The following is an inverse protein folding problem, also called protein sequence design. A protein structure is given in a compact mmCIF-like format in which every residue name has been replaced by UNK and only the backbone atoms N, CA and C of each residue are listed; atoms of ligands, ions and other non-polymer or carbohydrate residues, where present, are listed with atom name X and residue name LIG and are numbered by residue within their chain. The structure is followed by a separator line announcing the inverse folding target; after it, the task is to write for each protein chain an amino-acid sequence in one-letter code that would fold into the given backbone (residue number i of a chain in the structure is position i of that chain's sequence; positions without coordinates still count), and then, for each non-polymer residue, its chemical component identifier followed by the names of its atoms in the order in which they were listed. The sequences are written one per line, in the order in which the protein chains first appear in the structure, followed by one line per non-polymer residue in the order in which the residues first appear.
data_IF_791819708326
#
_entry.id   IF_791819708326
#
_cell.length_a   1.000
_cell.length_b   1.000
_cell.length_c   1.000
_cell.angle_alpha   90.00
_cell.angle_beta   90.00
_cell.angle_gamma   90.00
#
_symmetry.space_group_name_H-M   'P 1'
#
loop_
_entity.id
_entity.type
_entity.pdbx_description
1 polymer ?
#
# COMPACT_ATOMS: atom_id res chain seq x y z
N UNK A 1 25.28 -2.89 0.33
CA UNK A 1 24.00 -2.47 0.74
C UNK A 1 22.94 -2.74 -1.03
N UNK A 2 22.30 -3.74 -1.02
CA UNK A 2 21.31 -4.07 -1.88
C UNK A 2 20.11 -3.06 -2.04
N UNK A 3 19.69 -2.70 -3.77
CA UNK A 3 18.90 -2.38 -3.76
C UNK A 3 17.45 -3.32 -3.68
N UNK A 4 16.22 -2.60 -3.00
CA UNK A 4 15.33 -3.23 -2.21
C UNK A 4 14.29 -3.40 -3.56
N UNK A 5 14.53 -1.84 -4.39
CA UNK A 5 13.20 -1.79 -5.58
C UNK A 5 14.52 -1.45 -6.50
N UNK A 6 14.11 -1.64 -7.61
CA UNK A 6 14.50 -1.66 -9.16
C UNK A 6 13.71 -1.64 -10.25
N UNK A 7 13.85 -0.52 -10.53
CA UNK A 7 12.49 -0.19 -12.12
C UNK A 7 13.52 0.05 -13.19
N UNK A 8 13.42 -0.18 -14.75
CA UNK A 8 13.99 -0.08 -15.92
C UNK A 8 12.82 0.06 -16.95
N UNK A 9 13.13 1.39 -17.40
CA UNK A 9 11.82 1.80 -18.62
C UNK A 9 10.69 1.08 -18.66
N UNK A 10 10.11 1.64 -17.29
CA UNK A 10 8.75 1.18 -16.82
C UNK A 10 7.77 2.04 -17.73
N UNK A 11 7.03 1.62 -18.36
CA UNK A 11 5.93 1.70 -19.54
C UNK A 11 4.20 1.61 -19.22
N UNK A 12 3.71 2.16 -19.06
CA UNK A 12 2.20 2.05 -18.97
C UNK A 12 1.39 3.05 -19.83
N UNK A 13 0.14 2.50 -20.55
CA UNK A 13 -0.64 3.24 -21.41
C UNK A 13 -2.40 2.54 -20.53
N UNK A 14 -2.80 4.14 -20.52
CA UNK A 14 -4.63 2.98 -20.12
C UNK A 14 -5.25 3.26 -21.35
N UNK A 15 -5.98 2.60 -21.62
CA UNK A 15 -6.99 3.11 -22.63
C UNK A 15 -8.63 3.61 -22.09
N UNK A 16 -8.59 5.05 -22.61
CA UNK A 16 -9.58 5.46 -22.30
C UNK A 16 -10.78 5.33 -23.60
N UNK A 17 -12.20 5.82 -23.19
CA UNK A 17 -13.27 6.51 -23.80
C UNK A 17 -12.64 7.38 -25.18
N UNK A 18 -11.53 7.98 -24.25
CA UNK A 18 -11.44 9.42 -25.91
C UNK A 18 -9.88 8.76 -26.76
N UNK A 19 -9.61 7.37 -26.27
CA UNK A 19 -7.72 7.64 -26.68
C UNK A 19 -7.17 6.52 -25.67
N UNK A 20 -5.87 6.78 -25.95
CA UNK A 20 -4.88 5.94 -24.89
C UNK A 20 -4.22 7.41 -23.81
N UNK A 21 -4.23 6.97 -22.55
CA UNK A 21 -3.15 7.84 -21.25
C UNK A 21 -2.20 6.97 -21.36
N UNK A 22 -0.72 7.92 -21.76
CA UNK A 22 0.35 7.48 -21.44
C UNK A 22 0.60 7.79 -19.86
N UNK A 23 0.48 6.63 -18.56
CA UNK A 23 0.80 7.20 -17.86
C UNK A 23 2.41 6.88 -16.60
N UNK A 24 3.32 6.19 -17.49
CA UNK A 24 4.49 5.96 -17.19
C UNK A 24 5.37 5.77 -18.62
N UNK A 25 6.15 6.65 -18.68
CA UNK A 25 6.94 6.79 -19.90
C UNK A 25 8.53 6.39 -19.80
N UNK A 26 8.66 5.52 -19.46
CA UNK A 26 10.31 5.05 -19.40
C UNK A 26 10.77 5.52 -18.17
N UNK A 27 10.27 5.28 -16.75
CA UNK A 27 11.04 5.67 -15.98
C UNK A 27 11.50 4.79 -15.49
N UNK A 28 13.01 5.30 -14.64
CA UNK A 28 13.88 3.81 -14.50
C UNK A 28 14.07 4.62 -13.15
N UNK A 29 14.46 3.89 -11.89
CA UNK A 29 15.47 4.32 -10.58
C UNK A 29 15.47 3.28 -9.85
N UNK A 30 16.32 3.47 -8.46
CA UNK A 30 16.78 2.15 -7.88
C UNK A 30 16.07 2.97 -6.26
N UNK A 31 15.67 1.90 -5.22
CA UNK A 31 15.79 2.00 -4.16
C UNK A 31 16.71 1.62 -2.78
N UNK A 32 17.57 2.17 -2.25
CA UNK A 32 18.12 1.21 -0.84
C UNK A 32 17.59 0.64 -0.30
N UNK A 33 18.10 -0.50 0.28
CA UNK A 33 17.40 -0.60 1.64
C UNK A 33 17.63 0.26 2.77
N UNK A 34 16.97 0.79 3.44
CA UNK A 34 16.35 1.76 4.58
C UNK A 34 16.68 3.43 3.79
N UNK A 35 16.00 3.26 2.96
CA UNK A 35 15.91 4.53 1.78
C UNK A 35 14.42 5.02 2.05
N UNK A 36 14.51 6.43 2.22
CA UNK A 36 13.25 7.34 2.09
C UNK A 36 13.41 7.53 1.11
N UNK A 37 12.45 7.20 -0.26
CA UNK A 37 12.01 8.11 -1.14
C UNK A 37 10.64 8.79 -1.68
N UNK A 38 10.42 10.22 -1.95
CA UNK A 38 9.42 10.91 -2.08
C UNK A 38 9.37 11.13 -3.41
N UNK A 39 8.29 10.66 -3.90
CA UNK A 39 7.95 10.92 -5.63
C UNK A 39 6.99 12.41 -5.66
N UNK A 40 7.14 13.09 -6.50
CA UNK A 40 6.83 14.36 -6.37
C UNK A 40 6.46 15.15 -7.87
N UNK A 41 5.41 15.51 -7.92
CA UNK A 41 4.67 16.22 -9.11
C UNK A 41 3.57 16.38 -9.23
N UNK A 42 3.04 17.02 -10.37
CA UNK A 42 1.48 17.47 -10.46
C UNK A 42 0.40 16.25 -10.81
N UNK A 43 -0.95 17.12 -10.33
CA UNK A 43 -2.04 15.85 -10.31
C UNK A 43 -1.85 15.09 -11.58
N UNK A 44 -1.97 14.17 -11.72
CA UNK A 44 -1.89 12.78 -12.96
C UNK A 44 -1.04 12.73 -13.67
N UNK A 45 0.16 13.30 -13.27
CA UNK A 45 1.72 12.79 -13.84
C UNK A 45 2.22 11.09 -13.49
N UNK A 46 1.15 10.12 -12.71
CA UNK A 46 1.36 8.52 -12.99
C UNK A 46 1.60 8.12 -11.66
N UNK A 47 2.04 9.07 -10.56
CA UNK A 47 2.73 8.98 -9.06
C UNK A 47 1.50 7.70 -8.78
N UNK A 48 0.53 7.72 -8.43
CA UNK A 48 -0.20 6.61 -8.12
C UNK A 48 -0.43 5.50 -8.80
N UNK A 49 0.02 5.51 -10.01
CA UNK A 49 0.12 4.09 -10.98
C UNK A 49 1.08 3.63 -10.78
N UNK A 50 1.93 4.26 -10.62
CA UNK A 50 3.59 3.77 -10.51
C UNK A 50 3.81 3.19 -8.83
N UNK A 51 3.18 3.70 -7.72
CA UNK A 51 2.99 2.81 -6.96
C UNK A 51 2.21 1.76 -7.22
N UNK A 52 1.02 1.93 -7.78
CA UNK A 52 0.17 0.52 -8.19
C UNK A 52 1.13 -0.63 -8.50
N UNK A 53 2.21 -0.27 -9.97
CA UNK A 53 2.65 -1.11 -10.48
C UNK A 53 3.94 -1.19 -9.33
N UNK A 54 4.60 -0.42 -8.47
CA UNK A 54 5.43 -1.12 -7.39
C UNK A 54 4.99 -2.15 -6.48
N UNK A 55 3.28 -1.97 -5.80
CA UNK A 55 2.79 -2.87 -5.25
C UNK A 55 1.87 -3.95 -6.09
N UNK A 56 2.30 -4.45 -7.55
CA UNK A 56 2.13 -5.51 -7.97
C UNK A 56 0.50 -5.36 -8.56
N UNK A 57 -0.36 -4.44 -8.50
CA UNK A 57 -1.86 -4.02 -8.54
C UNK A 57 -1.95 -3.30 -9.80
N UNK A 58 -0.80 -2.78 -10.77
CA UNK A 58 -0.90 -2.87 -11.90
C UNK A 58 0.48 -3.34 -13.10
N UNK A 59 0.04 -3.60 -14.21
CA UNK A 59 0.90 -4.60 -14.77
C UNK A 59 1.55 -3.73 -16.08
N UNK A 60 3.32 -3.49 -16.00
CA UNK A 60 3.21 -2.89 -17.24
C UNK A 60 3.25 -3.11 -18.87
N UNK A 61 3.09 -2.14 -19.51
CA UNK A 61 3.21 -2.49 -21.00
C UNK A 61 4.67 -2.93 -21.75
N UNK A 62 5.31 -2.51 -20.66
CA UNK A 62 7.24 -2.22 -20.85
C UNK A 62 7.83 -1.96 -19.91
N UNK A 63 9.44 -2.44 -19.75
CA UNK A 63 10.14 -2.38 -18.57
C UNK A 63 10.40 -3.46 -17.65
N UNK A 64 10.90 -3.18 -17.08
CA UNK A 64 11.13 -4.16 -15.73
C UNK A 64 10.42 -3.56 -14.06
N UNK A 65 10.40 -4.32 -13.21
CA UNK A 65 9.96 -4.10 -11.69
C UNK A 65 10.49 -4.95 -10.73
N UNK A 66 11.30 -4.91 -9.73
CA UNK A 66 11.69 -5.74 -9.67
C UNK A 66 11.72 -5.43 -7.72
N UNK A 67 11.40 -6.55 -6.59
CA UNK A 67 11.19 -5.66 -5.03
C UNK A 67 12.57 -7.52 -4.62
N UNK A 68 13.66 -6.40 -4.23
CA UNK A 68 14.69 -7.45 -3.63
C UNK A 68 15.33 -8.38 -4.69
N UNK A 69 15.23 -7.64 -6.19
CA UNK A 69 15.56 -8.54 -6.96
C UNK A 69 14.59 -9.84 -7.63
N UNK A 70 13.37 -9.54 -7.56
CA UNK A 70 12.89 -10.59 -8.21
C UNK A 70 11.93 -9.60 -8.80
N UNK A 71 11.10 -10.21 -9.77
CA UNK A 71 10.14 -9.34 -10.60
C UNK A 71 8.78 -9.34 -10.09
N UNK A 72 8.18 -8.08 -9.86
CA UNK A 72 6.87 -7.98 -9.18
C UNK A 72 5.97 -8.42 -10.34
N UNK A 73 5.31 -9.45 -10.30
CA UNK A 73 4.46 -10.50 -11.14
C UNK A 73 3.04 -10.28 -10.55
N UNK A 74 2.41 -9.53 -9.30
CA UNK A 74 1.18 -9.48 -8.65
C UNK A 74 1.63 -8.82 -7.18
N UNK A 75 0.69 -8.71 -6.38
CA UNK A 75 0.81 -8.17 -5.04
C UNK A 75 1.60 -8.94 -4.06
N UNK A 76 2.66 -8.41 -3.43
CA UNK A 76 3.47 -9.01 -2.42
C UNK A 76 3.03 -8.60 -1.18
N UNK A 77 3.09 -10.54 -0.33
CA UNK A 77 2.82 -9.71 1.25
C UNK A 77 4.12 -9.29 2.06
N UNK A 78 5.09 -9.04 1.36
CA UNK A 78 6.62 -8.11 1.62
C UNK A 78 6.33 -6.98 1.89
N UNK A 79 5.30 -6.24 0.93
CA UNK A 79 5.26 -4.72 0.74
C UNK A 79 3.80 -4.05 1.20
N UNK A 80 3.92 -2.73 2.46
CA UNK A 80 2.51 -2.64 2.53
C UNK A 80 2.34 -1.52 1.64
N UNK A 81 1.56 -1.33 0.86
CA UNK A 81 0.45 -0.54 -0.03
C UNK A 81 -0.70 0.57 1.08
N UNK A 82 -0.59 1.65 0.99
CA UNK A 82 -1.91 2.39 1.74
C UNK A 82 -1.64 3.35 0.58
N UNK A 83 -3.48 3.33 -0.01
CA UNK A 83 -3.85 4.29 -1.12
C UNK A 83 -4.74 5.49 -0.79
N UNK A 84 -4.28 6.27 -1.77
CA UNK A 84 -4.43 7.65 -1.06
C UNK A 84 -5.86 7.39 -0.24
N UNK A 85 -7.01 7.50 -0.25
CA UNK A 85 -8.20 6.85 -0.13
C UNK A 85 -8.52 5.51 0.97
N UNK A 86 -8.59 6.02 2.21
CA UNK A 86 -8.53 5.06 3.86
C UNK A 86 -9.08 4.14 3.48
N UNK A 87 -10.13 3.49 2.52
CA UNK A 87 -10.76 2.49 1.93
C UNK A 87 -11.13 1.25 3.15
N UNK A 88 -11.34 2.23 4.17
CA UNK A 88 -12.01 1.08 5.21
C UNK A 88 -13.76 0.50 4.71
N UNK A 89 -14.09 -0.24 5.46
CA UNK A 89 -15.71 -1.25 5.03
C UNK A 89 -16.02 -0.57 6.21
N UNK A 90 -16.93 0.07 5.46
CA UNK A 90 -17.72 0.96 6.52
C UNK A 90 -18.50 -0.16 7.15
N UNK A 91 -18.89 -1.52 7.12
CA UNK A 91 -20.09 -1.93 7.68
C UNK A 91 -18.73 -2.90 8.40
N UNK A 92 -17.84 -2.71 9.11
CA UNK A 92 -17.02 -3.25 9.67
C UNK A 92 -16.71 -2.49 11.15
N UNK A 93 -16.05 -3.11 11.84
CA UNK A 93 -15.47 -2.18 12.94
C UNK A 93 -13.78 -1.68 12.84
N UNK A 94 -13.55 -0.63 13.77
CA UNK A 94 -12.27 -0.19 13.18
C UNK A 94 -11.10 -1.74 13.08
N UNK A 95 -11.31 -2.17 14.53
CA UNK A 95 -11.02 -3.67 15.28
C UNK A 95 -10.66 -4.37 14.04
N UNK A 96 -12.52 -4.84 13.17
CA UNK A 96 -12.06 -5.57 11.85
C UNK A 96 -11.21 -5.20 10.86
N UNK A 97 -11.25 -4.09 10.72
CA UNK A 97 -11.03 -3.20 9.24
C UNK A 97 -9.69 -3.81 9.92
N UNK A 98 -8.97 -3.13 10.31
CA UNK A 98 -7.44 -3.42 10.90
C UNK A 98 -6.46 -4.74 10.96
N UNK A 99 -7.40 -6.00 11.58
CA UNK A 99 -7.36 -7.34 11.48
C UNK A 99 -7.34 -7.49 10.15
N UNK A 100 -7.81 -7.06 8.93
CA UNK A 100 -8.19 -7.73 7.44
C UNK A 100 -7.52 -8.67 6.88
N UNK A 101 -6.14 -7.44 7.05
CA UNK A 101 -4.91 -8.39 6.66
C UNK A 101 -4.45 -9.57 6.94
N UNK A 102 -4.57 -9.99 8.32
CA UNK A 102 -4.30 -11.23 8.97
C UNK A 102 -5.21 -12.08 8.92
N UNK A 103 -6.65 -11.97 8.65
CA UNK A 103 -7.56 -12.85 8.35
C UNK A 103 -7.40 -12.79 7.16
N UNK A 104 -7.26 -12.63 6.22
CA UNK A 104 -6.94 -13.08 4.82
C UNK A 104 -5.74 -14.04 4.81
N UNK A 105 -5.06 -13.91 5.59
CA UNK A 105 -3.76 -14.79 5.93
C UNK A 105 -4.17 -15.78 6.50
N UNK A 106 -5.46 -15.81 6.86
CA UNK A 106 -5.37 -16.73 8.35
C UNK A 106 -4.68 -17.09 9.25
N UNK A 107 -4.15 -15.77 9.47
CA UNK A 107 -3.04 -15.68 10.81
C UNK A 107 -3.64 -15.59 11.71
N UNK A 108 -3.49 -16.92 12.97
CA UNK A 108 -4.14 -17.00 14.09
C UNK A 108 -3.03 -16.60 14.86
N UNK A 109 -2.04 -15.97 15.34
CA UNK A 109 -1.12 -16.07 15.45
C UNK A 109 -1.46 -14.86 16.69
N UNK A 110 -1.23 -15.24 18.09
CA UNK A 110 -1.42 -14.01 18.82
C UNK A 110 -0.75 -13.20 19.18
N UNK A 111 0.65 -13.51 19.24
CA UNK A 111 1.62 -11.95 18.87
C UNK A 111 1.51 -11.23 17.92
N UNK A 112 0.87 -11.71 16.84
CA UNK A 112 0.33 -10.75 15.88
C UNK A 112 -1.19 -10.07 15.86
N UNK A 113 -1.82 -10.56 16.75
CA UNK A 113 -2.91 -9.54 17.32
C UNK A 113 -2.79 -9.17 18.58
N UNK A 114 -2.08 -9.41 19.12
CA UNK A 114 -1.28 -8.69 20.33
C UNK A 114 -0.43 -6.82 19.62
N UNK A 115 0.37 -7.43 18.45
CA UNK A 115 0.71 -6.31 18.10
C UNK A 115 0.07 -5.33 17.78
N UNK A 116 -1.81 -5.57 16.98
CA UNK A 116 -2.65 -5.31 16.43
C UNK A 116 -3.02 -3.75 17.50
N UNK A 117 -3.33 -4.44 18.89
CA UNK A 117 -3.45 -3.44 20.36
C UNK A 117 -2.57 -2.66 20.08
N UNK A 118 -1.09 -3.44 20.17
CA UNK A 118 -0.06 -2.00 20.32
C UNK A 118 -0.51 -0.69 19.58
N UNK A 119 -0.49 -1.33 18.15
CA UNK A 119 -0.57 -0.11 17.27
C UNK A 119 -1.84 0.98 17.13
N UNK A 120 -2.99 0.23 17.34
CA UNK A 120 -4.34 0.67 18.14
C UNK A 120 -3.95 1.97 19.24
N UNK A 121 -3.20 1.58 20.02
CA UNK A 121 -2.72 2.38 21.25
C UNK A 121 -1.93 3.16 20.85
N UNK A 122 -0.61 3.21 20.13
CA UNK A 122 0.51 3.79 19.17
C UNK A 122 0.09 4.90 18.81
N UNK A 123 -1.07 4.71 17.76
CA UNK A 123 -1.79 5.66 16.91
C UNK A 123 -3.12 6.44 17.63
N UNK A 124 -3.63 6.09 18.60
CA UNK A 124 -4.46 6.95 19.64
C UNK A 124 -5.54 6.23 19.14
N UNK A 125 -5.96 5.10 18.70
CA UNK A 125 -7.58 4.76 18.26
C UNK A 125 -7.88 3.58 18.53
N UNK A 126 -6.95 3.45 19.84
CA UNK A 126 -7.79 2.12 20.70
C UNK A 126 -9.24 2.45 21.20
N UNK A 127 -9.73 3.34 21.79
CA UNK A 127 -10.91 3.71 22.48
C UNK A 127 -12.01 3.88 21.40
N UNK A 128 -11.90 3.80 19.87
CA UNK A 128 -12.39 3.74 18.44
C UNK A 128 -12.47 1.99 18.27
N UNK A 129 -11.90 1.19 18.32
CA UNK A 129 -11.47 0.13 18.16
C UNK A 129 -12.72 -0.64 17.55
N UNK A 130 -14.08 -0.39 18.39
CA UNK A 130 -15.23 -1.39 18.48
C UNK A 130 -16.23 0.20 17.45
N UNK A 131 -16.10 1.26 17.02
CA UNK A 131 -16.69 2.03 16.01
C UNK A 131 -16.68 1.52 14.99
N UNK A 132 -17.18 2.23 14.04
CA UNK A 132 -17.67 2.14 12.49
C UNK A 132 -16.78 3.59 11.70
N UNK A 133 -16.28 3.31 10.65
CA UNK A 133 -15.64 4.16 9.85
C UNK A 133 -16.29 5.80 9.88
N UNK A 134 -17.75 5.61 9.84
CA UNK A 134 -18.36 6.69 9.68
C UNK A 134 -18.57 7.38 11.02
N UNK A 135 -18.23 6.83 11.98
CA UNK A 135 -18.10 7.42 13.55
C UNK A 135 -16.53 8.37 13.65
N UNK A 136 -15.62 8.42 13.06
CA UNK A 136 -14.31 8.57 12.53
C UNK A 136 -14.39 10.25 12.35
N UNK A 137 -13.40 10.77 12.58
CA UNK A 137 -12.87 11.64 11.59
C UNK A 137 -11.47 11.38 10.90
N UNK A 138 -11.53 12.09 9.21
CA UNK A 138 -11.01 12.08 8.19
C UNK A 138 -9.30 11.40 8.98
N UNK A 139 -8.67 12.17 9.61
CA UNK A 139 -7.58 12.00 10.26
C UNK A 139 -7.25 10.87 11.33
N UNK A 140 -8.36 10.21 11.64
CA UNK A 140 -8.53 9.09 12.37
C UNK A 140 -8.53 7.68 11.46
N UNK A 141 -9.34 8.05 10.66
CA UNK A 141 -9.68 6.48 9.28
C UNK A 141 -8.48 6.67 8.72
N UNK A 142 -7.67 7.65 8.52
CA UNK A 142 -6.12 7.35 8.03
C UNK A 142 -5.30 6.78 8.67
N UNK A 143 -5.34 7.24 10.11
CA UNK A 143 -4.51 6.67 11.06
C UNK A 143 -4.71 5.04 11.05
N UNK A 144 -6.28 4.20 10.92
CA UNK A 144 -6.72 3.13 11.22
C UNK A 144 -5.76 2.50 9.19
N UNK A 145 -5.99 3.13 8.63
CA UNK A 145 -5.43 2.93 7.08
C UNK A 145 -4.33 2.27 7.02
N UNK A 146 -3.22 3.41 7.92
CA UNK A 146 -1.77 3.27 7.88
C UNK A 146 -1.88 1.56 9.23
N UNK A 147 -2.90 1.47 10.24
CA UNK A 147 -2.28 0.53 11.03
C UNK A 147 -2.91 -0.75 10.22
N UNK A 148 -3.94 -0.78 9.50
CA UNK A 148 -4.12 -2.09 8.72
C UNK A 148 -2.85 -2.58 7.96
N UNK A 149 -2.21 -1.34 7.54
CA UNK A 149 -1.39 -2.22 6.63
C UNK A 149 0.19 -2.50 7.41
N UNK A 150 0.61 -1.96 8.30
CA UNK A 150 1.19 -1.74 9.17
C UNK A 150 0.79 -3.51 9.93
N UNK A 151 -0.31 -3.94 10.07
CA UNK A 151 -0.85 -5.16 10.66
C UNK A 151 -0.06 -6.19 10.44
N UNK A 152 0.15 -6.22 8.79
CA UNK A 152 0.87 -7.17 8.23
C UNK A 152 2.04 -7.51 8.22
N UNK A 153 3.15 -7.10 9.12
CA UNK A 153 4.34 -6.55 9.15
C UNK A 153 4.94 -6.87 7.52
N UNK A 154 4.84 -5.56 7.05
CA UNK A 154 5.59 -5.44 6.00
C UNK A 154 7.30 -4.93 6.16
N UNK A 155 8.06 -5.90 5.59
CA UNK A 155 9.67 -5.34 5.22
C UNK A 155 9.67 -3.76 4.80
#
# INVERSE_FOLDING_TARGET
MGNIITIRDAALTYQARNGEVEALRGVSFDVAEGEFVSIVGPSGCGKSTLLGVLAGLETLDGGTVELYGQPVTGASGRMGFMPQRDQLFEWRSIRDNVMLGLQIRRDHDPGHHAHVDTLLTRYDVSAFAAKRPDQLSGGMRQRCALIRTLATGPD
#
